data_IF_059647562711
#
_entry.id   IF_059647562711
#
_cell.length_a   1.000
_cell.length_b   1.000
_cell.length_c   1.000
_cell.angle_alpha   90.00
_cell.angle_beta   90.00
_cell.angle_gamma   90.00
#
_symmetry.space_group_name_H-M   'P 1'
#
loop_
_entity.id
_entity.type
_entity.pdbx_description
1 polymer ?
#
# COMPACT_ATOMS: atom_id res chain seq x y z
N UNK A 1 18.60 -4.21 -0.07
CA UNK A 1 19.79 -2.95 0.34
C UNK A 1 20.39 -3.15 1.59
N UNK A 2 21.53 -3.99 1.61
CA UNK A 2 21.72 -4.48 2.82
C UNK A 2 22.92 -3.44 3.68
N UNK A 3 23.07 -2.41 3.46
CA UNK A 3 24.14 -1.29 4.31
C UNK A 3 24.19 0.11 3.47
N UNK A 4 23.18 0.63 5.02
CA UNK A 4 22.73 1.84 4.76
C UNK A 4 23.51 2.88 5.04
N UNK A 5 24.68 2.65 5.21
CA UNK A 5 26.05 3.56 5.28
C UNK A 5 26.43 3.67 3.83
N UNK A 6 26.28 3.38 2.74
CA UNK A 6 26.51 3.22 1.34
C UNK A 6 26.05 4.54 0.68
N UNK A 7 24.44 4.73 1.44
CA UNK A 7 23.34 5.29 0.79
C UNK A 7 23.21 6.69 1.46
N UNK A 8 24.26 6.86 2.59
CA UNK A 8 24.45 7.93 3.64
C UNK A 8 24.35 9.36 2.83
N UNK A 9 25.46 9.75 1.77
CA UNK A 9 25.37 10.70 0.96
C UNK A 9 23.85 11.05 0.37
N UNK A 10 23.61 10.51 -0.56
CA UNK A 10 22.34 10.36 -0.99
C UNK A 10 21.15 11.18 0.02
N UNK A 11 20.81 9.98 0.75
CA UNK A 11 20.13 10.70 2.08
C UNK A 11 20.41 12.39 2.68
N UNK A 12 21.52 12.39 3.01
CA UNK A 12 21.66 13.91 3.38
C UNK A 12 21.66 14.73 1.69
N UNK A 13 21.94 14.70 0.69
CA UNK A 13 21.04 15.29 -0.44
C UNK A 13 19.61 15.60 -0.59
N UNK A 14 19.09 14.30 -0.25
CA UNK A 14 17.90 14.09 -0.31
C UNK A 14 17.30 14.96 0.75
N UNK A 15 17.56 14.97 1.78
CA UNK A 15 17.51 16.06 2.98
C UNK A 15 17.39 17.62 2.58
N UNK A 16 19.00 17.59 1.89
CA UNK A 16 18.82 18.82 1.65
C UNK A 16 18.06 19.38 0.42
N UNK A 17 17.80 18.53 -0.21
CA UNK A 17 17.32 19.28 -1.71
C UNK A 17 15.19 18.57 -1.48
N UNK A 18 15.08 18.66 -0.28
CA UNK A 18 13.54 18.46 0.54
C UNK A 18 12.87 16.99 -0.71
N UNK A 19 13.90 16.31 -0.97
CA UNK A 19 13.10 14.96 -1.91
C UNK A 19 12.78 13.71 -0.47
N UNK A 20 11.59 13.53 -1.07
CA UNK A 20 11.01 12.84 -0.33
C UNK A 20 11.73 11.08 -0.32
N UNK A 21 12.29 10.59 0.91
CA UNK A 21 12.58 9.22 0.44
C UNK A 21 11.30 8.32 0.49
N UNK A 22 11.34 7.12 -0.88
CA UNK A 22 10.08 6.47 -0.35
C UNK A 22 10.48 5.17 -0.13
N UNK A 23 10.24 4.06 0.58
CA UNK A 23 10.49 2.69 0.95
C UNK A 23 9.94 1.76 1.38
N UNK A 24 10.56 0.96 0.44
CA UNK A 24 9.78 -0.89 0.74
C UNK A 24 10.35 -1.25 2.19
N UNK A 25 9.52 -0.83 2.93
CA UNK A 25 9.68 -1.83 4.40
C UNK A 25 10.31 -2.56 5.00
N UNK A 26 11.16 -3.65 4.01
CA UNK A 26 11.27 -5.17 4.66
C UNK A 26 13.21 -5.34 4.54
N UNK A 27 12.99 -5.70 5.53
CA UNK A 27 14.74 -5.98 5.51
C UNK A 27 14.92 -7.34 5.05
N UNK A 28 15.99 -7.82 4.43
CA UNK A 28 16.24 -9.44 3.63
C UNK A 28 17.19 -10.61 4.54
N UNK A 29 16.96 -10.63 5.56
CA UNK A 29 18.02 -10.95 6.50
C UNK A 29 17.28 -12.41 6.21
N UNK A 30 18.09 -13.73 6.20
CA UNK A 30 17.32 -14.64 6.19
C UNK A 30 16.50 -15.53 7.06
N UNK A 31 17.68 -14.99 8.36
CA UNK A 31 17.00 -15.32 9.53
C UNK A 31 15.63 -14.92 10.01
N UNK A 32 15.37 -13.83 9.53
CA UNK A 32 13.73 -12.79 10.04
C UNK A 32 12.81 -13.38 9.08
N UNK A 33 11.38 -13.87 10.11
CA UNK A 33 10.43 -14.46 9.41
C UNK A 33 9.66 -13.55 8.60
N UNK A 34 9.38 -14.10 7.21
CA UNK A 34 8.80 -13.34 6.20
C UNK A 34 7.57 -12.35 6.58
N UNK A 35 6.58 -12.58 8.07
CA UNK A 35 6.00 -12.00 8.76
C UNK A 35 6.12 -10.72 9.19
N UNK A 36 7.54 -10.66 9.53
CA UNK A 36 8.09 -9.94 10.59
C UNK A 36 9.05 -8.52 9.83
N UNK A 37 9.09 -8.62 8.68
CA UNK A 37 10.64 -8.06 7.82
C UNK A 37 10.35 -6.73 7.91
N UNK A 38 8.89 -6.44 7.54
CA UNK A 38 8.51 -5.26 8.14
C UNK A 38 8.86 -4.05 9.59
N UNK A 39 8.20 -5.02 10.51
CA UNK A 39 8.60 -4.06 11.86
C UNK A 39 9.68 -4.42 12.26
N UNK A 40 10.76 -5.48 11.97
CA UNK A 40 12.58 -5.15 11.83
C UNK A 40 12.73 -4.48 11.04
N UNK A 41 12.62 -4.09 9.98
CA UNK A 41 13.17 -2.72 9.46
C UNK A 41 12.70 -1.42 9.77
N UNK A 42 11.43 -1.37 10.18
CA UNK A 42 11.49 -0.03 10.76
C UNK A 42 11.72 -0.02 12.37
N UNK A 43 12.13 -1.01 12.95
CA UNK A 43 13.00 -0.73 14.12
C UNK A 43 14.47 -0.96 14.53
N UNK A 44 14.89 -1.32 13.46
CA UNK A 44 16.61 -1.84 13.35
C UNK A 44 17.10 -0.38 12.24
N UNK A 45 16.44 0.15 11.02
CA UNK A 45 16.64 0.65 9.65
C UNK A 45 16.00 1.93 9.52
N UNK A 46 15.11 2.20 9.89
CA UNK A 46 14.27 3.25 9.42
C UNK A 46 13.95 4.23 10.48
N UNK A 47 14.21 3.74 11.93
CA UNK A 47 14.12 4.38 13.17
C UNK A 47 15.70 5.26 13.09
N UNK A 48 17.02 4.47 12.39
CA UNK A 48 18.25 5.22 12.75
C UNK A 48 17.80 6.41 11.27
N UNK A 49 17.79 5.93 10.45
CA UNK A 49 17.39 7.49 8.98
C UNK A 49 16.90 8.25 9.72
N UNK A 50 15.41 7.91 10.13
CA UNK A 50 14.87 9.34 10.89
C UNK A 50 15.45 9.95 11.88
N UNK A 51 15.82 9.46 12.79
CA UNK A 51 16.96 10.14 13.32
C UNK A 51 17.62 10.84 13.49
N UNK A 52 18.88 10.48 12.49
CA UNK A 52 19.89 11.25 11.84
C UNK A 52 19.85 11.81 11.00
N UNK A 53 18.28 12.14 10.07
CA UNK A 53 18.09 12.68 9.10
C UNK A 53 16.64 13.31 9.32
N UNK A 54 16.72 14.42 10.53
CA UNK A 54 15.55 14.91 11.28
C UNK A 54 14.50 15.51 9.97
N UNK A 55 15.05 15.97 8.83
CA UNK A 55 14.49 16.96 8.04
C UNK A 55 14.37 16.12 6.61
N UNK A 56 14.84 14.86 6.92
CA UNK A 56 14.04 14.28 5.49
C UNK A 56 12.63 13.68 5.14
N UNK A 57 11.86 13.99 4.46
CA UNK A 57 10.34 13.65 4.41
C UNK A 57 10.54 11.96 3.79
N UNK A 58 10.09 11.63 4.68
CA UNK A 58 10.27 9.71 4.55
C UNK A 58 8.57 8.87 4.44
N UNK A 59 8.58 8.31 3.48
CA UNK A 59 7.11 7.70 3.04
C UNK A 59 7.65 6.11 3.31
N UNK A 60 7.01 5.54 4.32
CA UNK A 60 6.65 3.95 4.37
C UNK A 60 5.82 2.98 3.27
N UNK A 61 6.25 3.06 1.48
CA UNK A 61 5.05 2.51 0.97
C UNK A 61 4.32 1.16 1.90
N UNK A 62 3.30 1.57 0.84
CA UNK A 62 2.38 -0.08 0.75
C UNK A 62 2.61 -0.67 2.50
N UNK A 63 2.15 -0.04 3.76
CA UNK A 63 2.35 -0.37 5.39
C UNK A 63 1.75 -1.51 5.27
N UNK A 64 2.06 -2.57 6.10
CA UNK A 64 1.22 -3.18 6.17
C UNK A 64 0.98 -4.18 7.59
N UNK A 65 1.67 -3.43 8.61
CA UNK A 65 1.71 -3.92 10.12
C UNK A 65 1.02 -2.81 11.25
N UNK A 66 0.83 -3.14 11.95
CA UNK A 66 0.33 -2.60 12.96
C UNK A 66 1.19 -1.55 13.40
N UNK A 67 2.81 -2.13 13.18
CA UNK A 67 3.94 -1.73 13.75
C UNK A 67 4.38 -0.69 12.74
N UNK A 68 4.13 -0.72 11.15
CA UNK A 68 3.99 0.61 10.65
C UNK A 68 3.04 2.07 10.98
N UNK A 69 2.12 1.29 11.42
CA UNK A 69 1.12 2.43 11.78
C UNK A 69 1.47 3.33 13.14
N UNK A 70 1.89 2.72 13.99
CA UNK A 70 2.19 3.14 15.14
C UNK A 70 3.42 4.13 15.44
N UNK A 71 4.83 3.63 14.26
CA UNK A 71 6.07 3.93 13.54
C UNK A 71 5.76 5.21 13.06
N UNK A 72 4.76 5.45 12.44
CA UNK A 72 4.49 6.47 11.62
C UNK A 72 3.41 7.78 12.16
N UNK A 73 2.77 7.38 13.01
CA UNK A 73 1.81 8.02 14.38
C UNK A 73 2.50 8.83 14.68
N UNK A 74 4.07 7.74 15.98
CA UNK A 74 4.57 8.32 16.73
C UNK A 74 5.59 9.31 16.07
N UNK A 75 5.91 9.39 14.87
CA UNK A 75 6.78 9.72 14.18
C UNK A 75 6.48 11.27 13.83
N UNK A 76 7.30 12.46 13.46
CA UNK A 76 7.35 13.56 13.33
C UNK A 76 6.57 14.03 11.97
N UNK A 77 5.64 15.25 11.75
CA UNK A 77 5.52 15.54 10.49
C UNK A 77 5.76 15.24 9.18
N UNK A 78 7.34 14.95 9.04
CA UNK A 78 7.99 14.25 7.79
C UNK A 78 8.02 12.93 7.40
N UNK A 79 7.50 12.23 8.39
CA UNK A 79 7.34 10.99 8.14
C UNK A 79 5.83 10.66 7.73
N UNK A 80 5.57 9.96 6.79
CA UNK A 80 3.86 9.53 6.36
C UNK A 80 3.97 8.06 5.68
N UNK A 81 2.95 7.52 5.68
CA UNK A 81 3.11 5.88 5.08
C UNK A 81 1.94 6.03 3.75
N UNK A 82 1.67 5.28 2.69
CA UNK A 82 0.91 4.45 1.79
C UNK A 82 0.22 3.49 2.05
N UNK A 83 -0.88 3.52 2.10
CA UNK A 83 -1.77 1.64 2.23
C UNK A 83 -2.84 1.53 0.90
N UNK A 84 -2.18 0.12 0.94
CA UNK A 84 -2.88 -0.23 -0.62
C UNK A 84 -4.18 -0.70 -0.28
N UNK A 85 -5.78 -0.66 -1.15
CA UNK A 85 -6.61 -1.20 -1.36
C UNK A 85 -6.65 -2.83 -0.77
N UNK A 86 -5.63 -3.40 -1.05
CA UNK A 86 -5.58 -5.22 -0.80
C UNK A 86 -5.54 -5.19 0.88
N UNK A 87 -4.27 -4.39 1.52
CA UNK A 87 -4.04 -4.33 2.80
C UNK A 87 -5.01 -4.11 3.61
N UNK A 88 -6.23 -3.43 3.09
CA UNK A 88 -7.44 -2.38 3.89
C UNK A 88 -8.12 -3.90 4.06
N UNK A 89 -8.53 -4.61 2.78
CA UNK A 89 -9.56 -5.53 2.50
C UNK A 89 -9.18 -6.75 3.10
N UNK A 90 -7.92 -7.30 3.21
CA UNK A 90 -7.70 -9.13 3.10
C UNK A 90 -6.64 -8.88 3.98
N UNK A 91 -6.61 -10.06 4.55
CA UNK A 91 -5.90 -10.29 6.05
C UNK A 91 -4.81 -11.82 4.93
N UNK A 92 -3.71 -12.46 5.74
CA UNK A 92 -3.24 -13.77 4.93
C UNK A 92 -4.05 -14.69 4.83
N UNK A 93 -5.32 -14.84 5.48
CA UNK A 93 -5.96 -15.88 5.05
C UNK A 93 -6.64 -15.98 3.72
N UNK A 94 -7.02 -14.95 2.89
CA UNK A 94 -7.20 -14.94 1.76
C UNK A 94 -6.27 -15.32 0.46
N UNK A 95 -4.86 -15.57 0.99
CA UNK A 95 -4.02 -16.52 -0.05
C UNK A 95 -4.28 -18.04 -0.04
N UNK A 96 -4.85 -18.43 1.02
CA UNK A 96 -5.15 -19.97 1.44
C UNK A 96 -6.85 -20.18 1.38
N UNK A 97 -7.39 -19.01 1.35
CA UNK A 97 -8.92 -19.63 1.42
C UNK A 97 -9.76 -20.50 -0.43
N UNK A 98 -9.75 -21.74 0.05
CA UNK A 98 -10.54 -22.61 -1.27
C UNK A 98 -9.25 -22.76 -1.94
N UNK A 99 -7.89 -23.12 -0.95
CA UNK A 99 -6.53 -23.31 -2.42
C UNK A 99 -5.87 -21.86 -1.77
N UNK A 100 -4.50 -22.63 -2.55
CA UNK A 100 -3.44 -21.26 -2.93
C UNK A 100 -4.19 -20.39 -4.40
N UNK A 101 -4.04 -19.58 -3.59
CA UNK A 101 -4.55 -18.33 -4.72
C UNK A 101 -3.42 -17.27 -4.85
N UNK A 102 -2.53 -17.80 -5.63
CA UNK A 102 -1.35 -17.07 -6.12
C UNK A 102 -1.57 -15.30 -6.73
N UNK A 103 -2.35 -15.08 -7.03
CA UNK A 103 -3.16 -13.32 -7.34
C UNK A 103 -3.25 -12.68 -5.99
N UNK A 104 -3.37 -13.37 -5.09
CA UNK A 104 -3.14 -12.52 -3.60
C UNK A 104 -1.72 -12.59 -2.78
N UNK A 105 -0.73 -12.88 -3.35
CA UNK A 105 0.54 -13.19 -3.10
C UNK A 105 1.14 -11.67 -3.67
N UNK A 106 1.89 -10.72 -2.73
CA UNK A 106 2.43 -9.27 -2.57
C UNK A 106 3.41 -9.37 -1.90
N UNK A 107 4.40 -8.56 -1.95
CA UNK A 107 5.25 -8.18 -0.96
C UNK A 107 5.26 -6.71 -1.12
N UNK A 108 5.14 -6.47 0.42
CA UNK A 108 4.90 -7.12 1.70
C UNK A 108 3.72 -7.89 1.71
N UNK A 109 3.62 -8.86 2.15
CA UNK A 109 2.70 -10.04 2.23
C UNK A 109 1.57 -9.69 3.08
N UNK A 110 0.45 -10.18 2.63
CA UNK A 110 -0.88 -9.96 3.51
C UNK A 110 -0.51 -10.67 5.02
N UNK A 111 -0.72 -9.45 5.81
CA UNK A 111 -0.36 -10.02 7.61
C UNK A 111 -1.94 -10.08 7.70
N UNK A 112 -1.59 -10.45 9.23
CA UNK A 112 -2.99 -11.33 10.35
C UNK A 112 -4.23 -9.92 10.19
N UNK A 113 -5.02 -10.52 10.56
CA UNK A 113 -6.54 -9.69 11.29
C UNK A 113 -6.36 -8.33 11.27
N UNK A 114 -5.45 -8.65 12.65
CA UNK A 114 -4.93 -7.27 13.68
C UNK A 114 -4.08 -6.26 12.93
N UNK A 115 -3.38 -6.70 12.26
CA UNK A 115 -2.23 -5.90 11.23
C UNK A 115 -3.46 -5.17 10.23
N UNK A 116 -4.36 -5.99 9.64
CA UNK A 116 -5.62 -5.04 8.40
C UNK A 116 -6.41 -4.42 9.23
N UNK A 117 -6.78 -4.63 10.47
CA UNK A 117 -7.46 -3.67 11.51
C UNK A 117 -6.78 -2.57 11.76
N UNK A 118 -5.69 -2.24 12.23
CA UNK A 118 -4.88 -1.34 12.77
C UNK A 118 -4.49 -0.54 11.28
N UNK A 119 -4.09 -1.22 9.84
CA UNK A 119 -4.31 -0.27 9.03
C UNK A 119 -6.08 0.64 8.28
N UNK A 120 -6.46 -0.55 8.07
CA UNK A 120 -8.28 0.60 8.34
C UNK A 120 -8.35 1.54 9.51
N UNK A 121 -7.93 1.11 10.45
CA UNK A 121 -8.47 2.49 11.44
C UNK A 121 -7.67 3.64 11.27
N UNK A 122 -6.23 3.56 10.90
CA UNK A 122 -5.02 4.22 10.12
C UNK A 122 -5.84 5.32 9.14
N UNK A 123 -6.09 4.68 7.71
CA UNK A 123 -6.40 5.07 6.50
C UNK A 123 -7.93 5.92 6.86
N UNK A 124 -8.67 5.44 7.87
CA UNK A 124 -10.19 6.15 8.04
C UNK A 124 -9.82 6.80 9.09
N UNK A 125 -8.53 7.16 9.92
CA UNK A 125 -8.45 8.24 11.39
C UNK A 125 -8.83 9.59 11.24
N UNK A 126 -8.82 9.87 9.59
CA UNK A 126 -8.43 11.54 9.25
C UNK A 126 -7.13 12.15 9.40
N UNK A 127 -6.25 11.51 10.01
CA UNK A 127 -4.90 11.58 10.11
C UNK A 127 -4.19 11.54 8.16
N UNK A 128 -3.43 12.70 8.24
CA UNK A 128 -2.83 12.97 7.05
C UNK A 128 -2.00 12.62 6.67
N UNK A 129 -0.84 11.46 8.07
CA UNK A 129 0.39 10.66 7.78
C UNK A 129 -0.01 9.80 6.65
N UNK A 130 -1.75 9.53 6.42
CA UNK A 130 -1.62 8.17 6.12
C UNK A 130 -2.45 9.04 4.86
N UNK A 131 -2.13 7.81 3.45
CA UNK A 131 -2.75 8.03 2.07
C UNK A 131 -2.54 6.69 1.02
N UNK A 132 -3.36 7.15 0.33
CA UNK A 132 -3.46 6.21 -0.72
C UNK A 132 -2.03 5.82 -1.58
N UNK A 133 -2.13 4.93 -1.89
CA UNK A 133 -0.83 4.19 -2.71
C UNK A 133 -0.98 2.52 -2.76
N UNK A 134 -1.72 2.64 -4.47
CA UNK A 134 -2.22 1.61 -4.68
C UNK A 134 -1.38 0.33 -4.94
N UNK A 135 -0.13 0.56 -5.34
CA UNK A 135 0.88 -0.46 -5.52
C UNK A 135 0.26 -1.27 -6.29
N UNK A 136 -0.36 -0.91 -7.39
CA UNK A 136 -0.94 -1.96 -8.13
C UNK A 136 0.35 -2.27 -9.35
N UNK A 137 0.56 -3.42 -8.93
CA UNK A 137 2.17 -4.48 -10.00
C UNK A 137 1.24 -5.71 -10.86
N UNK A 138 1.23 -5.35 -11.67
CA UNK A 138 0.95 -6.37 -12.50
C UNK A 138 1.78 -7.47 -13.27
N UNK A 139 1.66 -8.80 -12.94
CA UNK A 139 2.22 -9.31 -13.72
C UNK A 139 1.50 -10.53 -14.28
N UNK A 140 1.91 -11.24 -15.70
CA UNK A 140 1.41 -12.21 -16.47
C UNK A 140 0.64 -13.46 -15.58
N UNK A 141 -0.52 -13.89 -15.89
CA UNK A 141 -0.90 -15.17 -15.36
C UNK A 141 -0.35 -16.33 -15.41
N UNK A 142 0.61 -16.77 -16.20
CA UNK A 142 1.73 -17.63 -16.38
C UNK A 142 2.78 -17.07 -15.26
N UNK A 143 2.95 -15.95 -15.24
CA UNK A 143 4.64 -16.06 -13.98
C UNK A 143 3.89 -15.73 -12.69
N UNK A 144 2.46 -15.60 -12.18
CA UNK A 144 1.73 -15.70 -11.11
C UNK A 144 1.67 -16.90 -10.68
N UNK A 145 1.09 -17.95 -11.57
CA UNK A 145 0.70 -19.39 -11.63
C UNK A 145 1.65 -20.25 -11.72
N UNK A 146 3.48 -19.42 -11.36
CA UNK A 146 4.17 -20.84 -11.71
C UNK A 146 4.60 -21.00 -10.56
N UNK A 147 5.88 -21.81 -10.27
CA UNK A 147 6.46 -22.18 -9.18
C UNK A 147 7.27 -20.74 -8.67
N UNK A 148 7.61 -20.01 -9.03
CA UNK A 148 8.05 -18.80 -8.61
C UNK A 148 6.90 -18.06 -8.11
N UNK A 149 5.70 -17.51 -8.70
CA UNK A 149 4.62 -16.84 -7.76
C UNK A 149 4.77 -15.65 -7.67
N UNK A 150 5.02 -14.95 -8.96
CA UNK A 150 5.68 -13.11 -8.52
C UNK A 150 4.88 -12.79 -8.04
N UNK A 151 5.63 -11.79 -6.84
CA UNK A 151 4.99 -10.39 -5.84
C UNK A 151 4.29 -10.06 -6.55
N UNK A 152 3.05 -9.29 -6.79
CA UNK A 152 2.53 -8.03 -6.83
C UNK A 152 0.78 -8.69 -7.18
N UNK A 153 0.22 -7.48 -6.71
CA UNK A 153 -1.46 -7.52 -7.19
C UNK A 153 -1.87 -6.31 -7.99
N UNK A 154 -2.23 -7.03 -8.92
CA UNK A 154 -2.82 -5.86 -10.09
C UNK A 154 -4.41 -4.90 -9.18
N UNK A 155 -4.56 -4.09 -8.81
CA UNK A 155 -5.71 -3.44 -8.31
C UNK A 155 -5.87 -2.45 -9.09
N UNK A 156 -5.72 -1.79 -10.17
CA UNK A 156 -5.61 -1.00 -11.04
C UNK A 156 -6.85 -0.49 -11.30
N UNK A 157 -7.41 -1.79 -12.10
CA UNK A 157 -9.15 -1.92 -12.64
C UNK A 157 -10.07 -1.35 -11.73
N UNK A 158 -9.96 -1.50 -10.52
CA UNK A 158 -11.12 -0.98 -9.66
C UNK A 158 -10.31 -0.69 -8.29
N UNK A 159 -9.26 -0.02 -8.32
CA UNK A 159 -8.71 0.49 -7.44
C UNK A 159 -9.27 1.54 -6.34
N UNK A 160 -10.03 2.70 -6.73
CA UNK A 160 -10.64 3.23 -6.09
C UNK A 160 -11.83 2.70 -5.50
N UNK A 161 -12.48 2.17 -5.98
CA UNK A 161 -14.07 1.04 -5.66
C UNK A 161 -13.59 0.62 -4.90
N UNK A 162 -12.36 -0.11 -4.84
CA UNK A 162 -11.52 -1.14 -3.46
C UNK A 162 -11.72 -0.25 -2.25
N UNK A 163 -11.11 1.04 -2.39
CA UNK A 163 -10.91 1.71 -1.47
C UNK A 163 -12.95 2.38 -1.06
N UNK A 164 -13.48 2.61 -2.18
CA UNK A 164 -14.76 2.85 -1.37
C UNK A 164 -15.31 1.83 -0.72
N UNK A 165 -15.50 0.58 -0.74
CA UNK A 165 -15.59 -0.75 -0.13
C UNK A 165 -14.92 -0.37 1.21
N UNK A 166 -13.45 -0.42 1.34
CA UNK A 166 -12.92 -0.29 2.68
C UNK A 166 -13.75 0.40 3.87
N UNK A 167 -13.78 2.13 3.05
CA UNK A 167 -14.07 2.94 3.66
C UNK A 167 -15.89 2.80 3.75
N UNK A 168 -16.47 2.12 3.32
CA UNK A 168 -17.56 1.90 4.11
C UNK A 168 -18.06 1.18 4.47
N UNK A 169 -17.27 0.09 4.64
CA UNK A 169 -16.59 -1.26 5.73
C UNK A 169 -16.63 -0.42 7.12
N UNK A 170 -16.11 0.20 7.24
CA UNK A 170 -15.30 1.20 8.47
C UNK A 170 -16.48 2.22 8.57
N UNK A 171 -17.56 2.96 8.07
CA UNK A 171 -18.67 3.67 8.28
C UNK A 171 -17.83 4.84 8.18
N UNK A 172 -16.96 5.13 7.21
CA UNK A 172 -15.95 6.52 7.38
C UNK A 172 -16.32 7.15 5.53
N UNK A 173 -16.78 6.74 4.76
CA UNK A 173 -16.45 7.16 3.30
C UNK A 173 -16.36 8.69 3.55
N UNK A 174 -17.18 9.85 3.97
CA UNK A 174 -16.90 10.87 4.32
C UNK A 174 -15.08 11.55 4.52
N UNK A 175 -14.42 10.13 4.49
CA UNK A 175 -12.66 10.59 4.92
C UNK A 175 -12.15 9.68 3.48
N UNK A 176 -12.67 9.09 2.71
CA UNK A 176 -11.74 9.04 1.83
C UNK A 176 -11.60 9.79 0.60
N UNK A 177 -11.99 11.10 0.12
CA UNK A 177 -11.70 11.97 -0.53
C UNK A 177 -10.20 12.61 0.12
N UNK A 178 -9.97 12.78 1.23
CA UNK A 178 -9.05 12.99 1.81
C UNK A 178 -7.88 12.30 1.75
N UNK A 179 -7.85 11.12 2.76
CA UNK A 179 -7.36 10.18 2.18
C UNK A 179 -7.02 9.57 0.66
N UNK A 180 -7.74 9.89 -0.62
CA UNK A 180 -7.28 9.59 -1.55
C UNK A 180 -6.56 10.54 -2.34
N UNK A 181 -6.83 11.86 -1.80
CA UNK A 181 -6.69 13.25 -3.14
C UNK A 181 -6.04 14.40 -2.09
N UNK A 182 -6.11 14.29 -1.09
CA UNK A 182 -5.44 15.47 -0.47
C UNK A 182 -4.20 14.92 -0.03
N UNK A 183 -4.16 14.44 1.54
CA UNK A 183 -2.78 13.96 1.96
C UNK A 183 -1.94 14.08 1.34
N UNK A 184 -1.99 13.08 0.39
CA UNK A 184 -0.61 12.30 -0.33
C UNK A 184 -0.17 13.58 -1.55
N UNK A 185 -0.68 14.39 -1.97
CA UNK A 185 -0.72 15.95 -2.56
C UNK A 185 0.08 16.75 -1.76
N UNK A 186 -0.81 17.06 -0.30
CA UNK A 186 -0.19 17.82 0.79
C UNK A 186 1.34 17.51 1.31
N UNK A 187 1.62 16.00 1.39
CA UNK A 187 2.38 15.97 2.14
C UNK A 187 4.17 15.99 1.16
N UNK A 188 3.70 15.53 -0.32
CA UNK A 188 4.60 15.80 -1.22
C UNK A 188 4.60 17.35 -1.34
N UNK A 189 3.85 18.18 -0.82
CA UNK A 189 4.21 19.84 -1.54
C UNK A 189 3.62 19.97 -3.06
N UNK A 190 2.85 18.79 -3.27
CA UNK A 190 2.33 19.15 -5.08
C UNK A 190 0.65 19.68 -4.73
N UNK A 191 -0.15 20.27 -6.01
CA UNK A 191 -0.95 21.32 -6.20
C UNK A 191 -1.65 19.61 -6.40
N UNK A 192 -3.35 20.13 -5.21
CA UNK A 192 -4.33 19.23 -5.15
C UNK A 192 -4.84 19.41 -6.94
N UNK A 193 -5.14 18.23 -7.29
CA UNK A 193 -6.40 17.80 -8.42
C UNK A 193 -7.78 18.73 -8.48
N UNK A 194 -7.74 19.98 -9.48
CA UNK A 194 -8.62 21.03 -9.86
C UNK A 194 -9.88 19.79 -9.79
N UNK A 195 -10.01 18.82 -10.65
CA UNK A 195 -11.35 17.85 -10.87
C UNK A 195 -11.72 16.96 -9.97
N UNK A 196 -12.84 16.54 -10.12
CA UNK A 196 -13.61 15.65 -9.12
C UNK A 196 -14.14 14.36 -9.94
N UNK A 197 -13.90 13.06 -9.45
CA UNK A 197 -14.19 11.73 -9.97
C UNK A 197 -15.67 11.70 -9.23
N UNK A 198 -16.54 10.26 -9.89
CA UNK A 198 -18.22 10.40 -9.11
C UNK A 198 -17.88 8.67 -8.76
N UNK A 199 -17.72 8.52 -7.60
CA UNK A 199 -18.15 6.69 -7.46
C UNK A 199 -19.60 6.83 -6.91
N UNK A 200 -20.47 6.04 -7.85
CA UNK A 200 -21.93 5.62 -7.85
C UNK A 200 -21.99 4.04 -7.12
N UNK A 201 -22.95 3.88 -5.83
CA UNK A 201 -23.10 2.74 -5.33
C UNK A 201 -23.72 1.69 -6.49
N UNK A 202 -23.42 1.65 -7.64
CA UNK A 202 -23.34 0.44 -8.53
C UNK A 202 -22.78 -0.85 -9.12
N UNK A 203 -23.19 -1.73 -8.31
CA UNK A 203 -22.60 -2.98 -8.51
C UNK A 203 -22.31 -3.54 -9.80
N UNK A 204 -20.67 -3.70 -10.45
CA UNK A 204 -20.48 -4.12 -11.38
C UNK A 204 -19.66 -5.93 -11.00
N UNK A 205 -18.86 -6.19 -12.47
CA UNK A 205 -18.08 -7.76 -12.24
C UNK A 205 -16.65 -7.18 -12.61
N UNK A 206 -15.80 -7.45 -11.86
CA UNK A 206 -14.44 -7.21 -12.36
C UNK A 206 -14.09 -8.13 -13.55
N UNK A 207 -13.42 -8.07 -14.62
CA UNK A 207 -13.28 -8.73 -15.41
C UNK A 207 -12.31 -9.31 -15.50
N UNK A 208 -12.48 -11.17 -15.57
CA UNK A 208 -11.71 -12.24 -14.84
C UNK A 208 -10.35 -12.10 -15.34
N UNK A 209 -10.02 -11.67 -16.91
CA UNK A 209 -8.76 -11.42 -17.23
C UNK A 209 -8.70 -10.56 -17.95
N UNK A 210 -7.61 -10.00 -18.05
CA UNK A 210 -7.25 -8.71 -19.55
C UNK A 210 -6.04 -8.92 -19.90
N UNK A 211 -6.48 -7.88 -21.05
CA UNK A 211 -5.11 -8.47 -22.01
C UNK A 211 -3.70 -7.49 -21.47
N UNK A 212 -2.55 -8.62 -21.55
CA UNK A 212 -1.11 -7.93 -21.78
C UNK A 212 -0.55 -8.17 -22.43
N UNK A 213 0.02 -7.36 -23.47
CA UNK A 213 0.69 -7.74 -24.34
C UNK A 213 0.29 -8.62 -24.93
N UNK A 214 1.50 -9.67 -25.38
CA UNK A 214 0.49 -11.55 -25.93
C UNK A 214 -0.06 -12.20 -25.06
N UNK A 215 -0.07 -11.76 -23.48
CA UNK A 215 -0.51 -12.75 -22.61
C UNK A 215 -1.55 -11.91 -21.49
N UNK A 216 -1.95 -12.45 -20.80
CA UNK A 216 -2.93 -11.84 -19.98
C UNK A 216 -2.74 -11.86 -18.71
N UNK A 217 -3.74 -11.20 -17.88
CA UNK A 217 -3.07 -10.70 -16.23
C UNK A 217 -4.40 -10.91 -15.87
N UNK A 218 -4.50 -10.74 -14.46
CA UNK A 218 -5.45 -11.44 -13.53
C UNK A 218 -5.89 -9.61 -12.40
N UNK A 219 -6.47 -9.06 -12.39
CA UNK A 219 -6.57 -8.38 -11.64
C UNK A 219 -7.57 -8.39 -10.37
N UNK A 220 -6.83 -7.67 -9.15
CA UNK A 220 -7.78 -8.19 -7.85
C UNK A 220 -9.22 -8.29 -8.13
N UNK A 221 -10.15 -9.19 -7.34
CA UNK A 221 -11.76 -9.25 -7.58
C UNK A 221 -11.95 -10.28 -9.33
N UNK A 222 -11.32 -10.38 -9.53
CA UNK A 222 -11.36 -10.79 -10.81
C UNK A 222 -12.45 -11.83 -10.77
N UNK A 223 -13.22 -11.74 -12.14
CA UNK A 223 -14.78 -12.28 -11.70
C UNK A 223 -15.80 -12.02 -10.58
N UNK A 224 -15.52 -11.43 -9.78
CA UNK A 224 -16.04 -11.01 -8.52
C UNK A 224 -17.24 -9.35 -8.63
N UNK A 225 -18.12 -9.49 -7.75
CA UNK A 225 -18.52 -8.02 -7.68
C UNK A 225 -18.35 -7.09 -6.58
N UNK A 226 -18.00 -5.94 -7.40
CA UNK A 226 -17.53 -4.79 -6.32
C UNK A 226 -18.74 -3.65 -6.63
N UNK A 227 -19.10 -3.37 -5.17
CA UNK A 227 -20.36 -2.59 -4.49
C UNK A 227 -20.19 -1.01 -5.41
N UNK A 228 -19.30 -0.56 -5.50
CA UNK A 228 -19.07 1.24 -6.16
C UNK A 228 -18.43 1.10 -7.67
N UNK A 229 -18.79 1.97 -8.63
CA UNK A 229 -18.70 2.42 -9.74
C UNK A 229 -17.62 3.67 -9.89
N UNK A 230 -16.62 3.36 -10.89
CA UNK A 230 -15.93 5.02 -11.08
C UNK A 230 -17.08 5.39 -12.12
N UNK A 231 -17.63 6.53 -12.31
CA UNK A 231 -18.64 7.53 -13.39
C UNK A 231 -17.69 8.36 -13.83
N UNK A 232 -17.91 7.86 -15.63
CA UNK A 232 -17.10 8.79 -16.27
C UNK A 232 -17.68 10.47 -16.21
#
# INVERSE_FOLDING_TARGET
MTRIERVRPALEAMQEHDLPLLVHGEVTAPGVDLFDRERVFLETVLADIVARHPRLRVVVEHASTREAVDFVTGSGPRVAATITAHHLLYSRSALFSGGFRPHFYCLPVLKREAHREALLRAATSGNAKFFLGTDSAPHARADKESHCGHAGIYSAPAAIELYAEAFEQAGALDRLEAFASFHGPDFYGLPRNAGSIILRREAWSVPGELPFGARTVVPLRAGESVAWRLSA
#
